data_IF_625980349567
#
_entry.id   IF_625980349567
#
_cell.length_a   1.000
_cell.length_b   1.000
_cell.length_c   1.000
_cell.angle_alpha   90.00
_cell.angle_beta   90.00
_cell.angle_gamma   90.00
#
_symmetry.space_group_name_H-M   'P 1'
#
loop_
_entity.id
_entity.type
_entity.pdbx_description
1 polymer ?
#
# COMPACT_ATOMS: atom_id res chain seq x y z
N UNK A 1 -5.18 6.20 -28.89
CA UNK A 1 -5.64 6.92 -27.75
C UNK A 1 -5.84 5.28 -26.79
N UNK A 2 -5.49 5.20 -25.21
CA UNK A 2 -5.51 4.62 -24.86
C UNK A 2 -5.71 4.81 -23.10
N UNK A 3 -7.38 4.54 -23.11
CA UNK A 3 -7.72 5.17 -21.80
C UNK A 3 -7.15 4.07 -20.63
N UNK A 4 -6.13 3.92 -19.61
CA UNK A 4 -6.37 3.58 -18.66
C UNK A 4 -7.31 3.43 -17.51
N UNK A 5 -8.15 2.50 -17.46
CA UNK A 5 -9.14 2.72 -16.62
C UNK A 5 -8.80 2.46 -15.18
N UNK A 6 -8.41 3.34 -14.10
CA UNK A 6 -8.01 2.79 -13.28
C UNK A 6 -9.12 2.51 -12.61
N UNK A 7 -9.50 1.05 -12.07
CA UNK A 7 -10.52 0.43 -11.27
C UNK A 7 -10.43 0.89 -9.59
N UNK A 8 -11.58 1.31 -9.51
CA UNK A 8 -12.22 1.73 -7.93
C UNK A 8 -12.22 0.46 -7.18
N UNK A 9 -10.72 0.20 -6.60
CA UNK A 9 -11.05 -1.10 -5.53
C UNK A 9 -12.22 -1.06 -4.39
N UNK A 10 -13.03 -2.21 -4.81
CA UNK A 10 -14.00 -2.16 -4.09
C UNK A 10 -13.77 -2.98 -2.21
N UNK A 11 -14.56 -2.66 -1.27
CA UNK A 11 -14.58 -3.40 -0.08
C UNK A 11 -14.46 -4.97 -0.24
N UNK A 12 -14.81 -5.77 -1.45
CA UNK A 12 -14.70 -6.70 -1.77
C UNK A 12 -13.23 -7.67 -2.11
N UNK A 13 -12.62 -6.19 -2.63
CA UNK A 13 -11.45 -6.73 -3.28
C UNK A 13 -10.27 -6.90 -2.52
N UNK A 14 -10.18 -6.61 -1.11
CA UNK A 14 -9.56 -6.74 0.39
C UNK A 14 -9.56 -7.76 0.88
N UNK A 15 -10.50 -8.62 0.77
CA UNK A 15 -11.01 -10.26 0.89
C UNK A 15 -10.64 -11.19 -0.23
N UNK A 16 -10.44 -11.05 -1.45
CA UNK A 16 -10.04 -11.74 -2.51
C UNK A 16 -8.50 -11.44 -2.92
N UNK A 17 -7.53 -10.57 -2.25
CA UNK A 17 -6.30 -10.42 -2.55
C UNK A 17 -5.49 -10.64 -1.91
N UNK A 18 -6.29 -11.00 -0.06
CA UNK A 18 -5.44 -11.93 0.69
C UNK A 18 -5.50 -13.92 -0.11
N UNK A 19 -4.47 -13.79 -0.72
CA UNK A 19 -4.09 -15.05 -0.84
C UNK A 19 -3.41 -15.31 0.68
N UNK A 20 -3.65 -16.16 1.34
CA UNK A 20 -3.54 -16.98 2.41
C UNK A 20 -2.42 -17.93 2.07
N UNK A 21 -0.71 -17.69 2.18
CA UNK A 21 0.10 -18.38 1.92
C UNK A 21 -0.71 -19.78 2.39
N UNK A 22 -0.08 -21.12 1.71
CA UNK A 22 -0.26 -22.79 2.03
C UNK A 22 0.20 -22.96 3.35
N UNK A 23 1.35 -22.38 3.58
CA UNK A 23 1.64 -22.45 5.26
C UNK A 23 0.57 -21.76 6.30
N UNK A 24 -0.01 -20.73 6.04
CA UNK A 24 -1.31 -20.18 6.92
C UNK A 24 -2.33 -20.73 6.84
N UNK A 25 -2.52 -21.92 5.94
CA UNK A 25 -3.82 -22.57 5.48
C UNK A 25 -3.78 -23.87 6.29
N UNK A 26 -2.53 -24.58 6.30
CA UNK A 26 -2.18 -25.72 6.98
C UNK A 26 -1.66 -25.62 8.68
N UNK A 27 -1.28 -24.18 9.35
CA UNK A 27 -1.29 -23.84 10.68
C UNK A 27 -3.11 -23.65 11.32
N UNK A 28 -4.07 -23.22 10.46
CA UNK A 28 -5.22 -23.13 10.63
C UNK A 28 -5.86 -24.46 10.67
N UNK A 29 -5.72 -25.48 9.76
CA UNK A 29 -6.17 -26.70 9.92
C UNK A 29 -5.72 -27.45 11.33
N UNK A 30 -4.25 -27.52 11.31
CA UNK A 30 -3.55 -27.65 12.86
C UNK A 30 -4.06 -27.15 14.23
N UNK A 31 -4.39 -26.19 14.36
CA UNK A 31 -5.65 -25.14 15.24
C UNK A 31 -6.38 -25.41 15.51
N UNK A 32 -6.98 -25.99 14.23
CA UNK A 32 -8.71 -26.37 13.87
C UNK A 32 -8.80 -27.80 14.88
N UNK A 33 -7.42 -29.13 14.55
CA UNK A 33 -7.51 -29.98 15.34
C UNK A 33 -6.99 -30.13 16.98
N UNK A 34 -6.53 -29.05 17.29
CA UNK A 34 -6.54 -29.05 18.37
C UNK A 34 -4.84 -28.88 18.66
N UNK A 35 -3.88 -30.00 18.06
CA UNK A 35 -2.32 -30.38 17.38
C UNK A 35 -1.53 -29.09 17.97
N UNK A 36 -1.79 -28.13 17.52
CA UNK A 36 -1.22 -26.73 17.34
C UNK A 36 -1.25 -26.28 18.51
N UNK A 37 -1.25 -26.80 19.65
CA UNK A 37 -1.77 -25.96 20.84
C UNK A 37 -1.42 -26.61 21.95
N UNK A 38 -0.42 -27.91 22.25
CA UNK A 38 0.65 -28.77 22.84
C UNK A 38 1.60 -28.06 22.72
N UNK A 39 2.65 -28.21 24.12
CA UNK A 39 3.98 -28.10 24.06
C UNK A 39 4.99 -28.76 23.40
N UNK A 40 5.82 -28.67 22.73
CA UNK A 40 6.41 -29.91 22.11
C UNK A 40 7.47 -30.37 22.88
N UNK A 41 8.29 -29.74 23.97
CA UNK A 41 8.82 -30.56 25.73
C UNK A 41 7.62 -30.88 26.41
N UNK A 42 6.73 -30.23 26.52
CA UNK A 42 5.71 -31.09 27.49
C UNK A 42 4.46 -31.32 26.80
N UNK A 43 4.12 -32.75 26.54
CA UNK A 43 3.39 -33.36 25.43
C UNK A 43 1.67 -33.23 26.08
N UNK A 44 1.85 -33.18 27.22
CA UNK A 44 0.28 -32.98 28.29
C UNK A 44 -0.09 -31.88 28.40
N UNK A 45 1.04 -30.83 28.13
CA UNK A 45 0.42 -29.39 28.71
C UNK A 45 0.18 -28.24 27.52
N UNK A 46 -0.77 -27.59 27.71
CA UNK A 46 -1.38 -26.76 26.56
C UNK A 46 -0.59 -25.36 27.01
N UNK A 47 -0.48 -24.94 26.07
CA UNK A 47 0.36 -23.74 25.62
C UNK A 47 -0.87 -22.36 25.97
N UNK A 48 -1.29 -22.38 26.88
CA UNK A 48 -2.29 -20.97 27.35
C UNK A 48 -1.46 -19.81 27.49
N UNK A 49 0.01 -19.44 27.58
CA UNK A 49 0.91 -18.62 28.15
C UNK A 49 1.36 -18.00 27.07
N UNK A 50 1.24 -16.92 26.88
CA UNK A 50 2.29 -16.04 25.74
C UNK A 50 3.38 -14.90 26.57
N UNK A 51 4.46 -15.74 26.00
CA UNK A 51 5.83 -15.14 26.41
C UNK A 51 6.24 -13.38 25.76
N UNK A 52 6.18 -12.46 26.35
CA UNK A 52 6.36 -11.93 25.59
C UNK A 52 7.91 -10.75 24.70
N UNK A 53 8.65 -11.44 25.77
CA UNK A 53 10.15 -11.45 25.33
C UNK A 53 10.26 -12.32 24.24
N UNK A 54 9.95 -13.43 24.33
CA UNK A 54 10.30 -14.38 23.13
C UNK A 54 9.36 -14.38 22.35
N UNK A 55 8.36 -13.46 22.00
CA UNK A 55 7.26 -13.52 21.28
C UNK A 55 6.77 -14.73 20.65
N UNK A 56 6.34 -16.30 21.70
CA UNK A 56 5.99 -16.91 21.21
C UNK A 56 4.52 -17.87 22.36
N UNK A 57 4.45 -18.51 22.44
CA UNK A 57 3.21 -19.23 23.39
C UNK A 57 3.86 -20.28 23.97
N UNK A 58 3.53 -20.48 25.60
CA UNK A 58 4.09 -21.44 26.38
C UNK A 58 3.48 -22.62 27.11
N UNK A 59 3.67 -23.38 27.37
CA UNK A 59 2.69 -24.01 28.71
C UNK A 59 2.95 -23.31 29.94
N UNK A 60 2.32 -23.84 31.18
CA UNK A 60 3.13 -23.16 32.53
C UNK A 60 3.88 -23.92 33.13
N UNK A 61 4.33 -24.84 32.26
CA UNK A 61 5.76 -25.43 32.37
C UNK A 61 6.67 -25.40 32.70
N UNK A 62 7.07 -24.49 30.92
CA UNK A 62 7.94 -23.76 30.73
C UNK A 62 8.33 -22.51 31.38
N UNK A 63 6.96 -21.79 31.94
CA UNK A 63 6.70 -20.80 32.68
C UNK A 63 7.98 -21.39 34.46
N UNK A 64 7.20 -22.01 34.78
CA UNK A 64 7.37 -22.60 36.36
C UNK A 64 8.38 -23.58 36.85
N UNK A 65 9.50 -24.06 35.20
CA UNK A 65 10.11 -25.22 36.14
C UNK A 65 11.90 -24.27 36.15
N UNK A 66 11.78 -24.92 37.66
CA UNK A 66 12.96 -23.80 38.13
C UNK A 66 14.37 -24.59 37.92
N UNK A 67 14.36 -25.49 37.16
CA UNK A 67 15.44 -26.67 36.94
C UNK A 67 15.87 -26.56 35.46
N UNK A 68 15.04 -26.40 34.72
CA UNK A 68 15.10 -25.95 33.05
C UNK A 68 14.64 -24.26 32.28
N UNK A 69 14.24 -23.56 33.39
CA UNK A 69 13.72 -22.23 33.10
C UNK A 69 13.68 -21.03 31.81
N UNK A 70 13.53 -21.54 30.58
CA UNK A 70 14.04 -20.82 29.68
C UNK A 70 13.25 -19.48 29.93
N UNK A 71 12.06 -19.36 30.37
CA UNK A 71 11.10 -18.31 30.90
C UNK A 71 10.83 -17.35 31.99
N UNK A 72 11.93 -17.84 32.89
CA UNK A 72 11.53 -17.51 34.55
C UNK A 72 11.66 -15.89 34.50
N UNK A 73 12.28 -15.30 33.85
CA UNK A 73 12.40 -13.53 33.90
C UNK A 73 11.58 -13.01 32.88
N UNK A 74 10.96 -13.66 32.16
CA UNK A 74 10.48 -13.16 30.82
C UNK A 74 9.11 -12.54 31.18
N UNK A 75 8.64 -11.52 30.31
CA UNK A 75 7.28 -11.04 30.29
C UNK A 75 6.33 -11.93 30.06
N UNK A 76 5.31 -12.08 30.37
CA UNK A 76 4.25 -13.03 30.07
C UNK A 76 2.71 -12.89 30.75
N UNK A 77 1.84 -12.93 29.29
CA UNK A 77 0.23 -12.37 29.69
C UNK A 77 -0.44 -13.24 29.49
N UNK A 78 -1.71 -14.05 29.26
CA UNK A 78 -2.68 -14.66 28.68
C UNK A 78 -2.17 -14.38 27.04
N UNK A 79 -2.71 -15.65 26.45
CA UNK A 79 -3.07 -15.55 25.03
C UNK A 79 -3.70 -14.53 24.39
N UNK A 80 -5.12 -15.08 24.89
CA UNK A 80 -6.03 -13.86 24.66
C UNK A 80 -6.10 -12.44 24.62
N UNK A 81 -5.57 -11.84 25.51
CA UNK A 81 -4.86 -10.20 26.05
C UNK A 81 -3.89 -10.23 24.92
N UNK A 82 -2.79 -10.66 25.01
CA UNK A 82 -1.62 -10.95 23.81
C UNK A 82 -2.54 -10.90 22.02
N UNK A 83 -2.98 -11.30 21.78
CA UNK A 83 -3.95 -11.69 20.93
C UNK A 83 -5.07 -10.31 20.37
N UNK A 84 -5.86 -9.46 21.66
CA UNK A 84 -6.39 -8.73 21.31
C UNK A 84 -5.66 -7.05 21.39
N UNK A 85 -4.50 -6.96 22.54
CA UNK A 85 -3.37 -5.96 21.98
C UNK A 85 -3.06 -6.06 19.89
N UNK A 86 -2.54 -7.48 19.76
CA UNK A 86 -2.13 -7.48 18.53
C UNK A 86 -3.15 -6.68 17.75
N UNK A 87 -4.62 -7.47 17.61
CA UNK A 87 -5.69 -7.43 16.66
C UNK A 87 -5.56 -5.62 16.95
N UNK A 88 -5.73 -5.14 18.27
CA UNK A 88 -5.98 -3.47 17.95
C UNK A 88 -4.84 -3.15 17.59
N UNK A 89 -3.98 -3.00 17.09
CA UNK A 89 -2.32 -2.90 17.05
C UNK A 89 -2.20 -2.43 15.49
N UNK A 90 -2.78 -3.65 15.12
CA UNK A 90 -3.22 -4.34 13.77
C UNK A 90 -4.11 -3.29 13.06
N UNK A 91 -5.40 -3.18 13.92
CA UNK A 91 -6.63 -2.50 13.60
C UNK A 91 -6.13 -0.59 12.97
N UNK A 92 -4.84 -0.66 14.12
CA UNK A 92 -4.24 1.18 13.93
C UNK A 92 -3.83 1.10 12.80
N UNK A 93 -2.71 0.26 12.86
CA UNK A 93 -1.73 0.44 11.78
C UNK A 93 -2.88 0.27 10.39
N UNK A 94 -3.67 -0.28 9.82
CA UNK A 94 -4.46 -0.67 8.66
C UNK A 94 -5.12 0.69 8.65
N UNK A 95 -5.84 1.49 9.96
CA UNK A 95 -6.38 2.92 9.57
C UNK A 95 -5.40 3.90 8.92
N UNK A 96 -4.35 3.86 10.06
CA UNK A 96 -3.27 4.95 9.44
C UNK A 96 -2.63 5.08 7.48
N UNK A 97 -2.35 3.31 7.96
CA UNK A 97 -2.20 3.18 6.26
C UNK A 97 -3.44 4.00 5.24
N UNK A 98 -4.66 3.28 5.44
CA UNK A 98 -5.81 4.09 4.40
C UNK A 98 -5.57 5.32 4.23
N UNK A 99 -5.51 6.14 5.84
CA UNK A 99 -5.37 7.50 5.52
C UNK A 99 -4.55 8.13 4.63
N UNK A 100 -3.43 7.59 5.44
CA UNK A 100 -2.30 7.86 4.04
C UNK A 100 -2.52 7.81 2.84
N UNK A 101 -3.27 7.02 2.39
CA UNK A 101 -3.46 6.34 0.60
C UNK A 101 -4.42 7.21 0.58
N UNK A 102 -5.77 7.79 1.33
CA UNK A 102 -6.70 8.45 0.62
C UNK A 102 -6.12 9.62 0.68
N UNK A 103 -4.92 10.47 1.51
CA UNK A 103 -4.49 11.42 1.45
C UNK A 103 -3.55 11.29 -0.42
N UNK A 104 -3.02 10.57 -0.18
CA UNK A 104 -1.95 10.35 -1.40
C UNK A 104 -3.03 10.41 -2.39
N UNK A 105 -4.15 9.53 -2.69
CA UNK A 105 -4.77 9.61 -3.87
C UNK A 105 -5.43 11.53 -4.18
N UNK A 106 -5.61 11.95 -2.87
CA UNK A 106 -6.13 13.29 -3.22
C UNK A 106 -5.03 14.16 -3.82
N UNK A 107 -3.73 14.19 -3.33
CA UNK A 107 -2.81 14.94 -4.09
C UNK A 107 -2.27 14.33 -5.70
N UNK A 108 -3.10 12.90 -5.85
CA UNK A 108 -2.57 12.84 -7.14
C UNK A 108 -2.93 12.89 -7.99
N UNK A 109 -4.86 13.58 -7.56
CA UNK A 109 -5.56 13.69 -8.51
C UNK A 109 -5.68 15.28 -8.31
N UNK A 110 -5.17 16.28 -7.73
CA UNK A 110 -4.98 17.79 -8.00
C UNK A 110 -3.64 17.59 -8.76
N UNK A 111 -2.50 16.95 -8.78
CA UNK A 111 -1.52 17.07 -9.59
C UNK A 111 -2.24 17.15 -11.11
N UNK A 112 -2.59 15.72 -10.99
CA UNK A 112 -3.86 15.91 -12.56
C UNK A 112 -4.07 16.91 -13.09
N UNK A 113 -5.26 17.35 -12.31
CA UNK A 113 -5.69 19.24 -12.61
C UNK A 113 -4.66 19.73 -13.03
N UNK A 114 -3.61 20.05 -12.24
CA UNK A 114 -2.61 21.24 -12.55
C UNK A 114 -1.80 20.75 -13.78
N UNK A 115 -1.61 20.04 -14.11
CA UNK A 115 -1.20 19.13 -15.26
C UNK A 115 -1.79 19.52 -16.33
N UNK A 116 -2.86 19.27 -16.30
CA UNK A 116 -3.55 19.20 -17.58
C UNK A 116 -3.93 20.93 -17.55
N UNK A 117 -3.92 21.68 -16.70
CA UNK A 117 -3.87 23.24 -16.73
C UNK A 117 -2.92 23.89 -17.19
N UNK A 118 -1.31 23.17 -17.12
CA UNK A 118 -0.21 23.49 -17.69
C UNK A 118 -0.42 23.11 -19.57
N UNK A 119 -0.67 21.96 -19.72
CA UNK A 119 -1.05 21.19 -20.89
C UNK A 119 -1.43 22.11 -21.59
N UNK A 120 -2.65 22.59 -21.18
CA UNK A 120 -3.92 23.42 -21.98
C UNK A 120 -3.03 24.89 -22.03
N UNK A 121 -2.44 25.43 -21.35
CA UNK A 121 -1.21 26.91 -21.39
C UNK A 121 -0.56 26.35 -22.34
N UNK A 122 0.45 25.00 -22.39
CA UNK A 122 1.59 25.11 -23.54
C UNK A 122 0.89 24.70 -24.78
N UNK A 123 -0.47 24.21 -24.88
CA UNK A 123 -1.18 24.10 -26.07
C UNK A 123 -1.36 25.68 -26.77
N UNK A 124 -2.03 26.31 -26.10
CA UNK A 124 -2.91 27.54 -26.51
C UNK A 124 -1.40 28.35 -27.31
N UNK A 125 0.09 28.43 -26.06
CA UNK A 125 1.30 29.28 -26.22
C UNK A 125 1.63 28.73 -27.91
N UNK A 126 2.05 27.38 -28.21
CA UNK A 126 2.14 26.60 -29.22
C UNK A 126 1.30 27.32 -30.41
N UNK A 127 0.16 27.39 -30.66
CA UNK A 127 -0.86 27.68 -31.07
C UNK A 127 -0.96 28.84 -31.82
N UNK A 128 -0.51 29.38 -30.74
CA UNK A 128 -0.13 31.37 -30.96
C UNK A 128 1.09 31.54 -31.74
N UNK A 129 2.05 30.76 -31.29
CA UNK A 129 3.41 30.95 -31.93
C UNK A 129 2.84 30.40 -33.72
N UNK A 130 2.63 29.33 -33.55
CA UNK A 130 2.51 28.87 -35.02
C UNK A 130 1.59 29.94 -35.92
N UNK A 131 0.39 30.41 -35.61
CA UNK A 131 -0.47 31.36 -36.20
C UNK A 131 0.55 32.18 -36.12
N UNK A 132 1.68 33.24 -35.52
CA UNK A 132 2.27 34.15 -35.56
C UNK A 132 3.33 34.02 -36.80
N UNK A 133 3.82 32.85 -36.91
CA UNK A 133 4.91 32.11 -37.82
C UNK A 133 4.91 32.05 -39.06
N UNK A 134 3.38 31.52 -38.86
CA UNK A 134 2.76 31.60 -40.79
C UNK A 134 1.96 32.76 -41.28
N UNK A 135 1.69 33.63 -40.32
CA UNK A 135 0.88 34.72 -40.94
C UNK A 135 2.79 35.88 -41.17
N UNK A 136 3.82 35.57 -40.10
CA UNK A 136 5.27 36.48 -40.73
C UNK A 136 5.63 36.02 -41.74
N UNK A 137 5.63 34.24 -42.31
CA UNK A 137 6.27 33.91 -43.68
C UNK A 137 4.87 35.02 -45.07
N UNK A 138 4.02 34.77 -44.48
CA UNK A 138 2.90 35.27 -45.41
C UNK A 138 2.82 36.96 -45.82
N UNK A 139 3.54 37.42 -44.96
CA UNK A 139 4.15 38.74 -44.86
C UNK A 139 5.52 39.17 -45.48
N UNK A 140 6.58 38.17 -45.45
CA UNK A 140 7.71 37.95 -46.29
C UNK A 140 7.59 37.72 -47.66
N UNK A 141 6.48 36.68 -47.81
CA UNK A 141 6.19 36.29 -49.07
C UNK A 141 5.99 37.45 -50.06
N UNK A 142 4.62 38.01 -49.69
CA UNK A 142 4.46 39.11 -50.02
C UNK A 142 4.96 40.38 -50.82
N UNK A 143 5.80 40.95 -49.78
CA UNK A 143 7.16 41.74 -49.28
C UNK A 143 7.86 41.30 -50.65
N UNK A 144 8.74 40.05 -50.78
CA UNK A 144 9.52 40.02 -51.81
C UNK A 144 8.78 39.51 -52.96
N UNK A 145 7.32 39.44 -53.73
CA UNK A 145 6.73 39.43 -54.61
C UNK A 145 6.79 40.62 -54.81
N UNK A 146 6.91 42.25 -54.20
CA UNK A 146 6.21 43.75 -54.24
C UNK A 146 7.40 44.02 -55.36
N UNK A 147 8.80 43.13 -54.21
CA UNK A 147 10.14 43.73 -54.65
C UNK A 147 10.40 43.44 -56.00
N UNK A 148 10.04 41.70 -56.67
CA UNK A 148 10.23 41.51 -57.60
C UNK A 148 9.57 42.08 -59.10
N UNK A 149 8.18 42.05 -58.53
CA UNK A 149 7.56 43.00 -59.27
C UNK A 149 8.42 44.95 -59.71
N UNK A 150 9.04 44.82 -59.15
CA UNK A 150 9.73 46.27 -59.57
C UNK A 150 10.93 46.11 -59.84
N UNK A 151 11.58 45.07 -60.82
CA UNK A 151 12.84 44.67 -61.02
C UNK A 151 12.39 44.51 -62.42
N UNK A 152 11.25 43.68 -62.45
CA UNK A 152 10.58 42.99 -63.58
C UNK A 152 10.51 43.74 -64.10
#
# INVERSE_FOLDING_TARGET
MGRSEIAEVTREDFTKVLWLPDHLKEVDNQVKLGIANKCSEHERQELSIFCQTCAVRICAHCLLSVFHGKHVDHGYCSSEDAYAKTVNELREHINNVRHAVEKGQEEVKKNKRSLNTILQYRNQRRDKFNKMHVLMHMKIDNETEKYLAKIA
#
